data_IF_026323124530
#
_entry.id   IF_026323124530
#
_cell.length_a   1.000
_cell.length_b   1.000
_cell.length_c   1.000
_cell.angle_alpha   90.00
_cell.angle_beta   90.00
_cell.angle_gamma   90.00
#
_symmetry.space_group_name_H-M   'P 1'
#
loop_
_entity.id
_entity.type
_entity.pdbx_description
1 polymer ?
#
# COMPACT_ATOMS: atom_id res chain seq x y z
N UNK A 1 12.12 -7.53 0.74
CA UNK A 1 12.29 -6.87 -0.43
C UNK A 1 13.32 -6.44 -1.28
N UNK A 2 13.21 -6.10 -2.96
CA UNK A 2 14.25 -5.42 -3.90
C UNK A 2 13.44 -5.12 -4.42
N UNK A 3 14.57 -3.92 -5.41
CA UNK A 3 14.18 -2.93 -6.49
C UNK A 3 14.66 -3.27 -7.97
N UNK A 4 14.16 -3.61 -8.73
CA UNK A 4 14.08 -4.38 -10.01
C UNK A 4 14.11 -2.90 -11.28
N UNK A 5 15.25 -2.90 -11.99
CA UNK A 5 15.17 -2.19 -13.07
C UNK A 5 14.24 -2.86 -14.27
N UNK A 6 13.73 -1.91 -15.22
CA UNK A 6 12.52 -2.67 -16.09
C UNK A 6 13.16 -1.75 -17.37
N UNK A 7 13.87 -1.88 -18.11
CA UNK A 7 14.03 -1.07 -19.21
C UNK A 7 12.48 -1.76 -20.70
N UNK A 8 12.25 -0.87 -21.44
CA UNK A 8 11.19 -1.23 -22.44
C UNK A 8 11.65 0.02 -23.43
N UNK A 9 11.70 -0.91 -24.02
CA UNK A 9 12.00 -0.35 -26.07
C UNK A 9 10.98 -0.67 -26.51
N UNK A 10 9.92 0.78 -27.43
CA UNK A 10 9.40 0.28 -28.38
C UNK A 10 9.48 0.24 -29.71
N UNK A 11 8.75 -0.68 -30.24
CA UNK A 11 9.32 -1.40 -31.95
C UNK A 11 9.71 -0.04 -33.25
N UNK A 12 8.33 0.96 -32.53
CA UNK A 12 8.56 2.41 -33.38
C UNK A 12 8.97 3.94 -32.73
N UNK A 13 9.62 3.45 -31.58
CA UNK A 13 10.39 4.60 -30.46
C UNK A 13 11.78 4.13 -30.78
N UNK A 14 12.55 4.97 -30.77
CA UNK A 14 14.17 4.79 -30.65
C UNK A 14 14.46 4.90 -29.51
N UNK A 15 13.34 5.77 -28.47
CA UNK A 15 13.60 6.09 -27.14
C UNK A 15 13.50 5.02 -26.01
N UNK A 16 14.10 4.51 -25.01
CA UNK A 16 14.34 3.91 -24.26
C UNK A 16 13.79 4.24 -23.05
N UNK A 17 12.52 3.64 -22.29
CA UNK A 17 12.18 4.01 -21.11
C UNK A 17 12.81 3.25 -19.94
N UNK A 18 13.15 3.82 -18.95
CA UNK A 18 13.60 3.23 -17.88
C UNK A 18 12.70 3.17 -16.58
N UNK A 19 12.47 2.31 -15.89
CA UNK A 19 11.64 2.01 -14.48
C UNK A 19 11.63 1.13 -13.85
N UNK A 20 11.48 1.52 -12.18
CA UNK A 20 11.79 0.80 -11.52
C UNK A 20 10.12 0.12 -10.78
N UNK A 21 10.40 -1.00 -10.30
CA UNK A 21 9.16 -2.23 -9.43
C UNK A 21 9.94 -2.51 -7.99
N UNK A 22 9.07 -2.18 -6.95
CA UNK A 22 9.79 -2.79 -6.17
C UNK A 22 8.88 -4.10 -5.90
N UNK A 23 9.86 -5.36 -5.76
CA UNK A 23 9.15 -6.88 -6.17
C UNK A 23 9.41 -7.28 -4.94
N UNK A 24 8.81 -8.45 -4.07
CA UNK A 24 9.21 -9.38 -3.04
C UNK A 24 9.05 -10.76 -4.12
N UNK A 25 10.33 -11.63 -3.47
CA UNK A 25 9.97 -12.74 -3.26
C UNK A 25 9.41 -13.17 -2.35
N UNK A 26 8.80 -14.79 -2.87
CA UNK A 26 7.75 -15.71 -2.07
C UNK A 26 7.65 -17.22 -2.44
N UNK A 27 7.76 -17.64 -1.49
CA UNK A 27 7.57 -19.33 -1.89
C UNK A 27 6.96 -19.84 -2.88
N UNK A 28 6.79 -20.26 -3.90
CA UNK A 28 5.59 -20.89 -4.37
C UNK A 28 5.46 -22.56 -4.45
N UNK A 29 4.76 -23.37 -4.71
CA UNK A 29 5.18 -24.92 -4.62
C UNK A 29 6.11 -25.34 -5.59
N UNK A 30 5.78 -24.36 -6.94
CA UNK A 30 7.30 -24.82 -7.79
C UNK A 30 8.28 -24.07 -7.71
N UNK A 31 9.06 -23.49 -6.57
CA UNK A 31 9.89 -23.00 -5.77
C UNK A 31 9.53 -21.46 -6.26
N UNK A 32 10.59 -20.49 -5.68
CA UNK A 32 10.53 -19.23 -5.38
C UNK A 32 10.35 -18.66 -6.48
N UNK A 33 9.35 -17.38 -6.17
CA UNK A 33 8.55 -16.67 -7.05
C UNK A 33 8.39 -15.15 -7.08
N UNK A 34 8.47 -13.99 -7.63
CA UNK A 34 8.69 -13.19 -7.61
C UNK A 34 7.29 -12.07 -7.84
N UNK A 35 6.78 -11.60 -7.17
CA UNK A 35 5.36 -10.58 -7.02
C UNK A 35 6.00 -9.32 -7.26
N UNK A 36 5.29 -8.01 -7.85
CA UNK A 36 5.51 -6.55 -8.10
C UNK A 36 4.74 -6.48 -7.00
N UNK A 37 4.91 -5.91 -5.97
CA UNK A 37 4.22 -4.54 -4.58
C UNK A 37 3.96 -3.57 -5.80
N UNK A 38 4.78 -2.76 -5.94
CA UNK A 38 4.83 -1.31 -6.48
C UNK A 38 5.52 -0.77 -7.59
N UNK A 39 4.71 -0.29 -8.57
CA UNK A 39 5.42 0.82 -9.69
C UNK A 39 6.07 1.59 -8.94
N UNK A 40 7.81 2.15 -9.05
CA UNK A 40 8.28 3.27 -8.35
C UNK A 40 8.07 4.18 -9.14
N UNK A 41 8.38 3.71 -10.73
CA UNK A 41 8.40 5.19 -11.87
C UNK A 41 10.24 5.00 -11.96
N UNK A 42 10.23 6.07 -12.50
CA UNK A 42 12.07 6.25 -12.57
C UNK A 42 13.04 6.97 -11.10
N UNK A 43 13.44 6.00 -10.94
CA UNK A 43 14.36 6.33 -9.42
C UNK A 43 15.64 7.36 -9.91
N UNK A 44 15.62 8.23 -9.04
CA UNK A 44 17.06 8.98 -9.63
C UNK A 44 18.17 8.89 -8.66
N UNK A 45 17.80 8.15 -7.59
CA UNK A 45 19.18 7.98 -6.65
C UNK A 45 19.66 6.55 -7.32
N UNK A 46 21.25 6.67 -7.30
CA UNK A 46 22.21 5.26 -7.27
C UNK A 46 21.73 3.70 -7.24
N UNK A 47 22.18 2.90 -8.23
CA UNK A 47 21.77 1.56 -7.97
C UNK A 47 22.32 0.76 -6.71
N UNK A 48 22.94 1.44 -6.02
CA UNK A 48 23.92 1.08 -4.51
C UNK A 48 23.06 1.14 -3.39
N UNK A 49 21.69 2.32 -3.59
CA UNK A 49 21.08 2.52 -2.64
C UNK A 49 19.70 2.10 -2.91
N UNK A 50 19.47 1.15 -4.00
CA UNK A 50 18.50 0.65 -3.72
C UNK A 50 17.82 -0.49 -2.90
N UNK A 51 19.03 -1.12 -2.58
CA UNK A 51 18.72 -2.26 -1.16
C UNK A 51 18.39 -1.67 -0.08
N UNK A 52 18.74 -0.25 0.09
CA UNK A 52 18.63 0.40 1.73
C UNK A 52 17.16 0.99 1.41
N UNK A 53 16.86 1.71 0.16
CA UNK A 53 15.63 2.11 -0.04
C UNK A 53 14.49 0.82 0.34
N UNK A 54 14.83 -0.66 -0.23
CA UNK A 54 13.79 -1.66 -0.37
C UNK A 54 13.63 -2.41 0.95
N UNK A 55 14.96 -2.25 1.70
CA UNK A 55 14.80 -2.68 3.15
C UNK A 55 14.23 -1.63 4.25
N UNK A 56 14.36 -0.12 3.81
CA UNK A 56 13.79 0.92 4.44
C UNK A 56 12.03 0.93 4.30
N UNK A 57 11.62 0.80 3.09
CA UNK A 57 10.03 0.54 2.74
C UNK A 57 9.95 -1.01 3.45
N UNK A 58 10.44 -2.06 3.43
CA UNK A 58 9.59 -3.30 4.14
C UNK A 58 10.12 -3.08 5.81
N UNK A 59 10.96 -2.14 5.97
CA UNK A 59 11.07 -2.13 7.71
C UNK A 59 9.56 -1.24 8.17
N UNK A 60 9.15 0.17 7.24
CA UNK A 60 8.62 1.17 7.35
C UNK A 60 7.28 -0.08 6.90
N UNK A 61 6.79 -0.91 6.31
CA UNK A 61 5.32 -1.61 6.55
C UNK A 61 5.22 -2.57 7.03
N UNK A 62 6.57 -3.57 8.16
CA UNK A 62 6.46 -4.11 9.12
C UNK A 62 6.15 -3.44 10.63
N UNK A 63 6.23 -2.11 10.89
CA UNK A 63 6.22 -1.38 11.95
C UNK A 63 7.98 -1.61 12.75
N UNK A 64 9.04 -1.97 12.22
CA UNK A 64 10.16 -2.07 12.50
C UNK A 64 11.48 -1.09 12.78
N UNK A 65 11.24 -0.16 13.69
CA UNK A 65 12.40 0.72 13.89
C UNK A 65 13.80 0.05 13.25
N UNK A 66 14.19 1.40 12.51
CA UNK A 66 15.55 1.34 11.70
C UNK A 66 16.66 1.50 13.56
N UNK A 67 17.98 0.50 13.28
CA UNK A 67 18.40 0.79 14.49
C UNK A 67 19.61 1.33 13.89
N UNK A 68 20.19 1.97 12.66
CA UNK A 68 21.10 2.46 12.01
C UNK A 68 20.45 3.80 11.51
N UNK A 69 21.56 4.80 11.54
CA UNK A 69 20.91 5.56 11.02
C UNK A 69 20.68 5.98 9.46
N UNK A 70 19.43 6.09 8.97
CA UNK A 70 18.95 6.17 7.67
C UNK A 70 19.81 7.41 6.78
N UNK A 71 19.76 8.28 5.48
CA UNK A 71 19.91 8.69 4.63
C UNK A 71 18.65 9.45 4.56
N UNK A 72 18.60 10.58 5.28
CA UNK A 72 16.89 11.62 5.00
C UNK A 72 16.43 11.59 3.15
N UNK A 73 17.30 11.23 2.62
CA UNK A 73 16.91 11.00 1.19
C UNK A 73 15.77 9.90 1.03
N UNK A 74 16.50 8.89 1.47
CA UNK A 74 15.90 7.37 1.08
C UNK A 74 14.84 7.47 1.94
N UNK A 75 15.04 7.99 3.08
CA UNK A 75 13.76 7.45 4.28
C UNK A 75 12.55 8.33 3.74
N UNK A 76 12.94 9.57 3.30
CA UNK A 76 11.82 10.30 2.40
C UNK A 76 11.40 9.52 1.48
N UNK A 77 11.72 8.87 0.85
CA UNK A 77 11.25 8.48 -0.42
C UNK A 77 10.85 6.95 -0.13
N UNK A 78 11.39 6.28 1.08
CA UNK A 78 10.62 5.06 1.55
C UNK A 78 9.29 5.67 2.67
N UNK A 79 9.07 6.76 3.16
CA UNK A 79 8.10 6.83 3.80
C UNK A 79 6.70 6.79 2.65
N UNK A 80 7.19 7.72 1.65
CA UNK A 80 6.66 8.62 0.27
C UNK A 80 6.05 6.75 -0.24
N UNK A 81 6.46 5.86 -0.26
CA UNK A 81 6.39 4.59 -1.11
C UNK A 81 5.45 3.90 -0.27
N UNK A 82 5.84 3.89 1.39
CA UNK A 82 5.51 2.80 2.36
C UNK A 82 3.47 3.20 2.42
N UNK A 83 3.14 4.30 2.34
CA UNK A 83 2.17 5.10 2.35
C UNK A 83 1.40 5.16 1.45
N UNK A 84 1.78 4.69 0.09
CA UNK A 84 1.52 4.32 -1.10
C UNK A 84 0.77 2.95 -1.32
N UNK A 85 1.53 1.87 -0.59
CA UNK A 85 1.05 0.52 -0.28
C UNK A 85 0.11 0.21 0.32
N UNK A 86 0.17 1.54 1.67
CA UNK A 86 -0.91 0.99 2.99
C UNK A 86 -2.03 1.54 2.18
N UNK A 87 -2.22 2.59 1.05
CA UNK A 87 -3.38 3.12 0.42
C UNK A 87 -4.08 2.31 -0.29
N UNK A 88 -2.99 1.56 -1.46
CA UNK A 88 -3.92 0.72 -2.11
C UNK A 88 -4.23 -0.69 -1.88
N UNK A 89 -3.49 -1.15 -0.50
CA UNK A 89 -4.06 -2.48 0.15
C UNK A 89 -5.14 -2.01 1.02
N UNK A 90 -5.41 -0.90 1.45
CA UNK A 90 -6.79 -0.84 2.09
C UNK A 90 -8.14 -0.22 0.90
N UNK A 91 -7.62 -0.15 -0.37
CA UNK A 91 -8.11 0.01 -1.17
C UNK A 91 -8.89 -1.27 -1.84
N UNK A 92 -8.08 -2.08 -1.81
CA UNK A 92 -8.51 -3.58 -2.56
C UNK A 92 -9.10 -4.10 -1.64
N UNK A 93 -8.92 -4.00 -0.14
CA UNK A 93 -9.37 -4.61 1.11
C UNK A 93 -11.46 -4.05 0.86
N UNK A 94 -11.37 -3.02 0.28
CA UNK A 94 -12.95 -2.72 0.82
C UNK A 94 -13.17 -2.84 -0.72
N UNK A 95 -12.88 -3.26 -1.61
CA UNK A 95 -13.65 -3.72 -3.22
C UNK A 95 -13.40 -4.95 -3.72
N UNK A 96 -12.83 -6.24 -2.13
CA UNK A 96 -13.36 -7.41 -2.50
C UNK A 96 -14.71 -7.52 -1.21
N UNK A 97 -14.57 -6.68 -0.53
CA UNK A 97 -16.43 -7.13 0.07
C UNK A 97 -17.24 -6.26 -0.37
N UNK A 98 -17.15 -5.73 -1.24
CA UNK A 98 -18.24 -5.17 -2.30
C UNK A 98 -18.41 -6.45 -3.35
N UNK A 99 -17.64 -7.28 -3.90
CA UNK A 99 -18.06 -8.07 -5.06
C UNK A 99 -18.60 -9.31 -4.62
N UNK A 100 -18.21 -9.49 -3.47
CA UNK A 100 -18.76 -11.36 -2.65
C UNK A 100 -20.42 -10.93 -2.91
N UNK A 101 -21.13 -10.74 -3.15
CA UNK A 101 -22.17 -10.76 -3.03
C UNK A 101 -23.10 -12.10 -3.00
N UNK A 102 -22.01 -13.61 -2.47
CA UNK A 102 -22.32 -14.84 -2.94
C UNK A 102 -21.55 -15.32 -2.01
N UNK A 103 -21.49 -14.99 -0.77
CA UNK A 103 -20.85 -15.51 0.35
C UNK A 103 -21.21 -15.05 1.67
N UNK A 104 -22.81 -15.39 1.81
CA UNK A 104 -23.07 -15.45 2.80
C UNK A 104 -23.02 -16.44 3.65
N UNK A 105 -22.25 -16.95 4.01
CA UNK A 105 -22.35 -17.98 4.56
C UNK A 105 -20.88 -19.03 5.29
N UNK A 106 -19.77 -18.03 5.57
CA UNK A 106 -18.55 -18.00 6.17
C UNK A 106 -19.10 -17.68 7.44
N UNK A 107 -18.73 -18.96 8.56
CA UNK A 107 -18.66 -18.36 10.34
C UNK A 107 -17.77 -17.51 10.00
N UNK A 108 -17.95 -16.59 11.71
CA UNK A 108 -17.04 -15.66 11.72
C UNK A 108 -15.63 -16.42 12.24
N UNK A 109 -14.83 -15.52 11.90
CA UNK A 109 -13.33 -16.12 12.20
C UNK A 109 -12.92 -15.20 13.66
N UNK A 110 -12.84 -15.66 14.53
CA UNK A 110 -12.41 -15.63 15.88
C UNK A 110 -10.88 -15.60 15.77
N UNK A 111 -9.62 -14.80 16.08
CA UNK A 111 -8.61 -14.66 16.59
C UNK A 111 -8.37 -13.98 17.88
N UNK A 112 -7.51 -14.89 18.55
CA UNK A 112 -7.01 -13.82 19.83
C UNK A 112 -5.80 -13.26 19.45
N UNK A 113 -6.10 -12.14 19.53
CA UNK A 113 -5.25 -11.12 19.68
C UNK A 113 -4.76 -10.13 20.70
N UNK A 114 -3.49 -9.49 20.98
CA UNK A 114 -2.85 -9.31 22.37
C UNK A 114 -3.13 -7.99 22.03
N UNK A 115 -4.31 -6.90 23.06
CA UNK A 115 -4.20 -5.76 22.92
C UNK A 115 -3.47 -4.88 22.84
N UNK A 116 -2.78 -5.17 23.80
CA UNK A 116 -1.20 -4.22 24.07
C UNK A 116 -0.32 -4.02 22.87
N UNK A 117 -0.75 -5.27 21.80
CA UNK A 117 0.38 -5.02 20.92
C UNK A 117 -0.77 -4.29 19.78
N UNK A 118 -1.00 -3.75 19.91
CA UNK A 118 -1.76 -3.04 18.39
C UNK A 118 -1.67 -1.58 18.63
N UNK A 119 -1.24 -1.35 17.26
CA UNK A 119 -0.49 0.23 17.05
C UNK A 119 -1.46 0.87 16.35
N UNK A 120 -2.19 2.16 16.70
CA UNK A 120 -3.14 2.80 15.07
C UNK A 120 -2.00 3.88 14.57
N UNK A 121 -1.96 3.75 13.30
CA UNK A 121 -1.06 4.48 12.47
C UNK A 121 -2.50 5.22 11.33
N UNK A 122 -2.09 6.65 11.36
CA UNK A 122 -2.87 7.30 10.96
C UNK A 122 -4.75 7.30 11.23
N UNK A 123 -5.03 7.47 12.31
CA UNK A 123 -6.64 7.75 12.36
C UNK A 123 -7.36 8.80 12.10
N UNK A 124 -8.22 8.36 11.29
CA UNK A 124 -9.42 9.38 10.53
C UNK A 124 -10.53 10.05 11.99
N UNK A 125 -10.49 11.55 12.10
CA UNK A 125 -11.70 11.60 12.79
C UNK A 125 -12.79 11.01 12.20
N UNK A 126 -13.50 10.56 12.90
CA UNK A 126 -15.06 10.17 13.05
C UNK A 126 -15.97 10.92 13.47
N UNK A 127 -15.81 11.17 14.61
CA UNK A 127 -17.43 12.27 15.51
C UNK A 127 -17.92 12.86 14.81
N UNK A 128 -17.12 14.27 14.51
CA UNK A 128 -18.19 15.34 13.66
C UNK A 128 -18.57 15.42 12.22
N UNK A 129 -17.59 14.13 11.45
CA UNK A 129 -18.01 13.98 9.95
C UNK A 129 -19.68 13.20 9.85
N UNK A 130 -19.60 12.17 11.49
CA UNK A 130 -20.28 10.98 11.52
C UNK A 130 -21.89 12.05 12.25
N UNK A 131 -21.53 12.91 12.59
CA UNK A 131 -22.99 13.85 12.96
C UNK A 131 -23.59 14.69 11.85
N UNK A 132 -22.65 15.49 11.14
CA UNK A 132 -22.88 15.68 9.48
C UNK A 132 -23.32 14.75 9.37
N UNK A 133 -22.80 13.39 8.70
CA UNK A 133 -23.88 12.39 7.71
C UNK A 133 -25.06 11.83 7.97
N UNK A 134 -24.84 11.49 9.23
CA UNK A 134 -26.65 11.49 10.22
C UNK A 134 -27.25 12.13 10.32
N UNK A 135 -27.44 13.55 10.30
CA UNK A 135 -28.26 14.68 10.33
C UNK A 135 -28.65 14.89 8.49
N UNK A 136 -27.50 14.85 7.87
CA UNK A 136 -28.11 15.31 6.41
C UNK A 136 -28.77 14.23 5.85
N UNK A 137 -28.52 12.72 5.87
CA UNK A 137 -29.11 11.56 5.89
C UNK A 137 -30.76 11.51 6.74
N UNK A 138 -30.99 12.14 7.83
CA UNK A 138 -32.15 12.44 8.57
C UNK A 138 -33.19 13.36 7.78
N UNK A 139 -32.44 13.79 7.68
CA UNK A 139 -33.06 15.43 7.10
C UNK A 139 -33.52 14.99 5.02
N UNK A 140 -33.09 14.16 4.82
CA UNK A 140 -33.57 13.82 3.38
C UNK A 140 -32.86 14.88 1.93
N UNK A 141 -31.55 15.52 2.63
CA UNK A 141 -30.83 16.55 1.73
C UNK A 141 -30.51 15.81 0.81
N UNK A 142 -30.14 14.36 0.57
CA UNK A 142 -29.26 13.86 -0.59
C UNK A 142 -30.66 13.45 -2.06
N UNK A 143 -31.93 13.74 -1.44
CA UNK A 143 -32.45 13.95 -2.45
C UNK A 143 -33.11 14.96 -3.43
N UNK A 144 -32.26 16.02 -2.28
CA UNK A 144 -32.68 17.51 -3.21
C UNK A 144 -31.40 18.15 -3.83
N UNK A 145 -30.43 17.72 -3.74
CA UNK A 145 -29.28 17.34 -4.62
C UNK A 145 -28.68 16.78 -5.80
N UNK A 146 -29.55 15.65 -5.93
CA UNK A 146 -29.18 14.93 -7.39
C UNK A 146 -30.06 15.67 -7.86
N UNK A 147 -28.78 16.19 -8.96
CA UNK A 147 -29.01 16.74 -10.16
C UNK A 147 -29.85 16.11 -11.63
#
# INVERSE_FOLDING_TARGET
>A
MFIKEIKKRNKHYEKEFLSHRLVESYRSEKGPRHRTILNLGQLTIPKEQWKALADTIEAKLSGQQSLYPIDEAIEALADHYAQLIIKNRMSQSVNESDSSASEKNQEPRYETVDLNSIENSKCRTFGAEYVGISIFQELGLHDYLKK
#
